data_IF_313206499515
#
_entry.id   IF_313206499515
#
_cell.length_a   1.000
_cell.length_b   1.000
_cell.length_c   1.000
_cell.angle_alpha   90.00
_cell.angle_beta   90.00
_cell.angle_gamma   90.00
#
_symmetry.space_group_name_H-M   'P 1'
#
loop_
_entity.id
_entity.type
_entity.pdbx_description
1 polymer ?
#
# COMPACT_ATOMS: atom_id res chain seq x y z
N UNK A 1 -6.67 9.36 0.96
CA UNK A 1 -5.72 8.98 0.44
C UNK A 1 -6.92 8.09 -0.29
N UNK A 2 -6.51 7.47 -1.85
CA UNK A 2 -7.13 6.79 -2.26
C UNK A 2 -6.47 5.70 -3.04
N UNK A 3 -6.60 4.56 -2.16
CA UNK A 3 -5.84 3.73 -1.81
C UNK A 3 -6.93 2.29 -1.98
N UNK A 4 -7.39 2.30 -2.24
CA UNK A 4 -8.76 1.27 -2.50
C UNK A 4 -9.86 1.76 -2.94
N UNK A 5 -10.59 1.80 -3.66
CA UNK A 5 -12.16 2.74 -3.72
C UNK A 5 -13.17 1.01 -3.71
N UNK A 6 -14.17 1.36 -3.03
CA UNK A 6 -15.80 0.50 -2.54
C UNK A 6 -16.16 0.23 -4.00
N UNK A 7 -16.07 -0.98 -4.67
CA UNK A 7 -16.78 -1.89 -5.85
C UNK A 7 -18.18 -2.18 -5.29
N UNK A 8 -19.14 -1.57 -5.73
CA UNK A 8 -20.66 -1.75 -5.11
C UNK A 8 -20.83 -2.81 -6.25
N UNK A 9 -21.11 -4.40 -6.04
CA UNK A 9 -21.22 -5.72 -6.69
C UNK A 9 -23.28 -5.97 -6.51
N UNK A 10 -23.60 -5.63 -7.73
CA UNK A 10 -24.69 -6.39 -7.77
C UNK A 10 -24.59 -7.67 -8.39
N UNK A 11 -24.69 -8.77 -7.78
CA UNK A 11 -24.74 -10.23 -7.70
C UNK A 11 -25.57 -11.00 -7.11
N UNK A 12 -26.67 -11.92 -7.14
CA UNK A 12 -26.97 -12.46 -6.11
C UNK A 12 -26.48 -13.90 -5.65
N UNK A 13 -24.86 -13.79 -4.82
CA UNK A 13 -24.90 -14.57 -3.55
C UNK A 13 -23.96 -14.04 -2.27
N UNK A 14 -23.99 -12.99 -1.54
CA UNK A 14 -23.84 -12.23 -1.29
C UNK A 14 -23.51 -12.80 0.22
N UNK A 15 -22.45 -13.54 0.26
CA UNK A 15 -21.64 -14.19 1.49
C UNK A 15 -20.72 -12.95 2.01
N UNK A 16 -21.32 -11.67 2.57
CA UNK A 16 -21.06 -10.79 3.29
C UNK A 16 -19.74 -10.29 3.05
N UNK A 17 -19.61 -10.71 1.73
CA UNK A 17 -17.67 -10.47 1.63
C UNK A 17 -18.08 -8.53 0.78
N UNK A 18 -16.38 -7.96 1.31
CA UNK A 18 -16.30 -6.81 0.57
C UNK A 18 -15.50 -6.63 -0.83
N UNK A 19 -15.72 -6.29 -1.62
CA UNK A 19 -15.17 -5.81 -2.84
C UNK A 19 -14.46 -4.29 -2.81
N UNK A 20 -13.03 -5.01 -2.96
CA UNK A 20 -12.53 -3.28 -3.23
C UNK A 20 -11.91 -3.40 -4.87
N UNK A 21 -11.31 -2.43 -5.34
CA UNK A 21 -10.97 -2.31 -6.32
C UNK A 21 -9.56 -1.24 -6.04
N UNK A 22 -8.57 -1.97 -6.24
CA UNK A 22 -6.68 -1.23 -6.20
C UNK A 22 -6.66 0.22 -7.12
N UNK A 23 -6.19 0.81 -6.13
CA UNK A 23 -5.60 2.55 -6.60
C UNK A 23 -4.26 2.62 -6.95
N UNK A 24 -3.83 1.80 -7.30
CA UNK A 24 -2.16 1.41 -7.07
C UNK A 24 -1.85 0.20 -6.95
N UNK A 25 -0.19 0.08 -7.81
CA UNK A 25 0.14 -1.28 -7.80
C UNK A 25 0.88 -2.14 -6.61
N UNK A 26 0.69 -3.25 -6.30
CA UNK A 26 1.53 -3.52 -4.86
C UNK A 26 2.06 -5.32 -5.22
N UNK A 27 3.20 -5.25 -5.14
CA UNK A 27 3.89 -6.16 -5.60
C UNK A 27 4.97 -6.93 -4.31
N UNK A 28 4.48 -8.43 -3.99
CA UNK A 28 5.17 -9.17 -2.89
C UNK A 28 6.44 -9.35 -2.71
N UNK A 29 6.78 -9.29 -3.89
CA UNK A 29 8.16 -9.59 -3.72
C UNK A 29 9.24 -8.25 -3.28
N UNK A 30 8.67 -7.14 -3.25
CA UNK A 30 9.11 -6.21 -2.35
C UNK A 30 8.89 -5.79 -1.21
N UNK A 31 8.03 -6.22 -0.87
CA UNK A 31 7.64 -6.59 0.67
C UNK A 31 8.13 -7.76 1.68
N UNK A 32 9.57 -7.86 2.30
CA UNK A 32 9.91 -9.22 3.25
C UNK A 32 9.42 -9.24 4.54
N UNK A 33 8.22 -8.70 5.17
CA UNK A 33 7.69 -8.11 6.21
C UNK A 33 6.53 -9.09 6.62
N UNK A 34 5.99 -9.36 5.34
CA UNK A 34 4.79 -10.23 5.21
C UNK A 34 4.74 -11.35 6.39
N UNK A 35 3.15 -11.18 6.92
CA UNK A 35 2.86 -12.43 7.65
C UNK A 35 2.78 -13.74 6.92
N UNK A 36 2.06 -13.94 6.03
CA UNK A 36 2.14 -15.31 5.25
C UNK A 36 2.15 -14.79 3.51
N UNK A 37 1.63 -15.57 2.50
CA UNK A 37 1.33 -15.53 1.52
C UNK A 37 0.89 -14.20 0.83
N UNK A 38 1.52 -13.33 0.44
CA UNK A 38 1.45 -12.11 0.14
C UNK A 38 0.65 -12.31 -1.44
N UNK A 39 -0.37 -11.62 -1.55
CA UNK A 39 -1.11 -11.43 -3.02
C UNK A 39 -0.97 -10.20 -3.94
N UNK A 40 -0.18 -10.51 -5.01
CA UNK A 40 0.09 -9.25 -5.67
C UNK A 40 -0.99 -8.81 -6.94
N UNK A 41 -1.04 -7.26 -6.99
CA UNK A 41 -2.31 -6.70 -7.62
C UNK A 41 -1.74 -5.34 -8.56
N UNK A 42 -2.80 -5.09 -9.25
CA UNK A 42 -1.99 -4.06 -10.31
C UNK A 42 -3.43 -2.78 -10.08
N UNK A 43 -3.12 -1.52 -10.53
CA UNK A 43 -3.72 -0.45 -10.37
C UNK A 43 -5.06 -0.94 -11.24
N UNK A 44 -6.70 -0.93 -10.79
CA UNK A 44 -7.78 -1.31 -11.47
C UNK A 44 -7.99 -3.40 -11.30
N UNK A 45 -6.87 -3.73 -10.44
CA UNK A 45 -7.65 -5.05 -10.04
C UNK A 45 -8.78 -4.74 -8.97
N UNK A 46 -9.72 -5.66 -9.19
CA UNK A 46 -10.87 -5.90 -8.19
C UNK A 46 -10.30 -7.60 -7.22
N UNK A 47 -10.43 -6.72 -5.72
CA UNK A 47 -9.71 -7.32 -4.71
C UNK A 47 -11.13 -7.72 -3.87
N UNK A 48 -11.52 -9.40 -3.84
CA UNK A 48 -12.52 -10.03 -2.52
C UNK A 48 -12.13 -9.97 -1.49
N UNK A 49 -12.37 -9.46 0.17
CA UNK A 49 -11.56 -9.19 1.01
C UNK A 49 -12.42 -10.01 2.21
N UNK A 50 -11.61 -11.18 2.43
CA UNK A 50 -12.05 -11.98 2.85
C UNK A 50 -12.06 -12.01 4.49
N UNK A 51 -11.20 -11.30 5.43
CA UNK A 51 -10.60 -10.92 6.39
C UNK A 51 -10.10 -9.37 6.48
N UNK A 52 -10.76 -8.42 7.23
CA UNK A 52 -9.59 -7.14 7.63
C UNK A 52 -9.90 -6.48 8.45
N UNK A 53 -9.62 -7.32 9.76
CA UNK A 53 -9.87 -7.35 10.75
C UNK A 53 -8.41 -7.11 11.64
N UNK A 54 -7.49 -7.08 10.92
CA UNK A 54 -5.67 -7.23 11.02
C UNK A 54 -5.67 -5.89 10.36
N UNK A 55 -5.14 -4.85 11.10
CA UNK A 55 -4.87 -3.51 10.82
C UNK A 55 -3.47 -3.02 10.06
N UNK A 56 -2.95 -3.76 9.80
CA UNK A 56 -1.78 -4.06 8.65
C UNK A 56 -1.98 -4.86 7.79
N UNK A 57 -2.43 -6.14 7.83
CA UNK A 57 -2.45 -7.26 6.74
C UNK A 57 -3.76 -7.67 6.15
N UNK A 58 -4.78 -7.03 5.55
CA UNK A 58 -5.94 -7.46 5.29
C UNK A 58 -5.69 -9.18 4.07
N UNK A 59 -6.47 -10.11 4.65
CA UNK A 59 -6.98 -11.61 3.61
C UNK A 59 -7.69 -11.09 2.37
N UNK A 60 -7.08 -11.11 1.00
CA UNK A 60 -7.99 -10.84 0.53
C UNK A 60 -7.61 -12.20 -1.14
N UNK A 61 -8.43 -12.34 -2.11
CA UNK A 61 -8.68 -12.75 -3.43
C UNK A 61 -8.13 -11.75 -4.74
N UNK A 62 -7.77 -12.17 -5.92
CA UNK A 62 -8.48 -11.63 -6.96
C UNK A 62 -9.65 -12.16 -7.41
N UNK A 63 -10.30 -11.50 -7.80
CA UNK A 63 -12.06 -11.23 -8.71
C UNK A 63 -11.42 -11.29 -10.55
N UNK A 64 -11.26 -12.03 -11.12
CA UNK A 64 -10.64 -12.27 -12.81
C UNK A 64 -12.08 -12.23 -13.48
N UNK A 65 -12.61 -12.21 -14.74
CA UNK A 65 -14.14 -12.35 -15.17
C UNK A 65 -14.73 -13.18 -15.19
N UNK A 66 -13.08 -14.57 -15.03
CA UNK A 66 -13.94 -16.16 -14.71
C UNK A 66 -14.37 -16.25 -13.81
N UNK A 67 -14.08 -15.20 -12.47
CA UNK A 67 -15.19 -15.58 -10.97
C UNK A 67 -13.55 -15.23 -10.44
N UNK A 68 -13.84 -15.71 -8.81
CA UNK A 68 -12.77 -15.42 -8.42
C UNK A 68 -12.00 -16.36 -8.33
N UNK A 69 -10.57 -15.76 -8.12
CA UNK A 69 -9.34 -16.56 -8.51
C UNK A 69 -9.00 -17.43 -7.07
N UNK A 70 -8.22 -18.39 -7.26
CA UNK A 70 -8.22 -19.44 -6.61
C UNK A 70 -6.65 -18.75 -5.31
N UNK A 71 -6.16 -18.06 -6.07
CA UNK A 71 -5.11 -17.01 -5.41
C UNK A 71 -5.47 -16.29 -4.15
N UNK A 72 -5.36 -16.71 -2.85
CA UNK A 72 -5.63 -16.33 -1.95
C UNK A 72 -4.63 -15.55 -1.25
N UNK A 73 -4.08 -14.72 -0.54
CA UNK A 73 -2.73 -14.09 -0.20
C UNK A 73 -2.98 -12.28 0.41
N UNK A 74 -2.30 -12.52 1.32
CA UNK A 74 -2.09 -10.95 2.51
C UNK A 74 -2.04 -9.98 1.34
N UNK A 75 -2.92 -8.71 1.65
CA UNK A 75 -2.43 -7.49 0.35
C UNK A 75 -2.53 -6.31 2.13
N UNK A 76 -1.76 -5.40 1.68
CA UNK A 76 -0.96 -4.25 3.03
C UNK A 76 -3.02 -3.70 3.29
N UNK A 77 -3.23 -3.34 4.56
CA UNK A 77 -4.13 -2.40 5.02
C UNK A 77 -4.03 -0.79 4.29
N UNK A 78 -5.56 -0.48 4.49
CA UNK A 78 -5.49 1.02 4.22
C UNK A 78 -4.25 1.53 5.23
N UNK A 79 -4.23 1.30 6.28
CA UNK A 79 -3.62 2.26 7.41
C UNK A 79 -1.80 2.26 7.40
N UNK A 80 -1.36 0.66 6.59
CA UNK A 80 0.06 0.44 6.61
C UNK A 80 0.79 1.34 5.49
N UNK A 81 -0.61 1.24 4.55
CA UNK A 81 -0.09 2.43 2.40
C UNK A 81 0.11 3.74 3.06
N UNK A 82 -0.80 4.43 4.20
CA UNK A 82 -1.03 5.72 4.68
C UNK A 82 0.01 5.96 5.19
N UNK A 83 0.76 5.03 6.44
CA UNK A 83 2.03 5.87 7.05
C UNK A 83 3.15 5.73 6.52
N UNK A 84 3.14 4.58 5.32
CA UNK A 84 4.65 4.63 4.73
C UNK A 84 4.44 6.46 4.11
N UNK A 85 3.66 6.10 2.84
CA UNK A 85 3.18 7.38 2.31
C UNK A 85 3.67 8.59 3.17
N UNK A 86 2.70 8.90 4.35
CA UNK A 86 3.52 9.88 5.31
C UNK A 86 4.34 10.31 6.04
N UNK A 87 5.30 9.04 5.74
CA UNK A 87 6.90 8.95 6.41
C UNK A 87 7.55 9.43 5.18
N UNK A 88 7.49 9.22 3.77
CA UNK A 88 7.96 9.45 2.93
C UNK A 88 7.61 11.07 2.28
N UNK A 89 6.99 11.45 2.89
CA UNK A 89 6.68 13.15 2.45
C UNK A 89 7.26 13.79 3.86
N UNK A 90 7.58 13.12 4.97
CA UNK A 90 8.33 14.00 5.87
C UNK A 90 10.14 13.96 5.55
N UNK A 91 10.27 13.32 4.81
CA UNK A 91 11.63 13.11 4.64
C UNK A 91 12.46 14.59 3.93
N UNK A 92 11.73 14.89 3.49
CA UNK A 92 12.46 16.69 2.50
C UNK A 92 12.86 17.61 3.38
N UNK A 93 13.36 17.65 4.22
CA UNK A 93 14.72 18.33 5.03
C UNK A 93 15.91 18.20 4.48
N UNK A 94 16.12 19.82 3.65
CA UNK A 94 17.33 20.10 3.03
C UNK A 94 18.51 20.12 3.85
N UNK A 95 19.67 19.54 3.69
CA UNK A 95 21.02 19.55 4.15
C UNK A 95 21.58 20.63 3.56
N UNK A 96 21.55 21.26 3.97
CA UNK A 96 22.40 22.68 4.00
C UNK A 96 23.59 23.01 4.57
N UNK A 97 24.75 22.31 3.57
CA UNK A 97 26.00 22.29 3.60
C UNK A 97 26.62 23.30 4.87
N UNK A 98 27.74 22.67 5.89
CA UNK A 98 28.32 23.64 6.55
C UNK A 98 29.37 24.31 5.89
N UNK A 99 28.80 25.79 5.60
CA UNK A 99 29.64 26.73 4.73
C UNK A 99 31.12 26.99 5.61
N UNK A 100 32.06 26.40 4.97
CA UNK A 100 33.43 27.37 4.88
C UNK A 100 33.47 28.82 4.79
N UNK A 101 33.71 29.27 6.23
CA UNK A 101 34.67 30.65 6.32
C UNK A 101 35.96 30.60 6.57
N UNK A 102 36.53 30.64 5.46
CA UNK A 102 38.14 30.99 5.21
C UNK A 102 38.29 32.44 5.66
N UNK A 103 39.20 32.57 6.86
CA UNK A 103 39.38 33.95 7.77
C UNK A 103 40.99 34.12 7.75
N UNK A 104 41.08 34.70 6.16
CA UNK A 104 42.33 35.53 5.86
C UNK A 104 42.11 36.53 6.25
N UNK A 105 42.55 37.51 7.35
CA UNK A 105 42.54 38.99 7.83
C UNK A 105 43.90 39.06 8.77
N UNK A 106 45.41 39.51 7.69
CA UNK A 106 45.76 39.84 8.33
C UNK A 106 45.57 41.18 8.79
N UNK A 107 45.84 42.10 9.88
CA UNK A 107 46.03 43.31 10.32
C UNK A 107 46.33 43.75 12.04
N UNK A 108 47.68 43.57 12.72
CA UNK A 108 47.64 44.56 13.21
C UNK A 108 49.05 44.26 13.76
#
# INVERSE_FOLDING_TARGET
>A
TFLYRHTQGRGPLQTGGKHLQAMFDYDKSKDSGLPSQGLSFKYGDILHVINASDDEWWQARRVTLEGDSEEMGVIPSKRRVERKERARLKTVKFNAKPGVIDAKGVRT
#
